data_IF_883784478554
#
_entry.id   IF_883784478554
#
_cell.length_a   1.000
_cell.length_b   1.000
_cell.length_c   1.000
_cell.angle_alpha   90.00
_cell.angle_beta   90.00
_cell.angle_gamma   90.00
#
_symmetry.space_group_name_H-M   'P 1'
#
loop_
_entity.id
_entity.type
_entity.pdbx_description
1 polymer ?
#
# COMPACT_ATOMS: atom_id res chain seq x y z
N UNK A 1 24.39 9.78 -2.43
CA UNK A 1 23.28 9.47 -3.83
C UNK A 1 22.37 10.40 -3.60
N UNK A 2 22.21 11.44 -3.89
CA UNK A 2 20.96 12.66 -3.85
C UNK A 2 19.27 11.88 -4.22
N UNK A 3 18.60 11.41 -3.18
CA UNK A 3 17.54 10.52 -3.46
C UNK A 3 16.36 12.00 -4.38
N UNK A 4 16.29 11.92 -5.90
CA UNK A 4 15.56 12.62 -6.94
C UNK A 4 14.00 12.38 -6.41
N UNK A 5 13.87 11.46 -6.02
CA UNK A 5 12.31 10.98 -6.05
C UNK A 5 11.19 11.37 -5.25
N UNK A 6 12.03 11.61 -3.77
CA UNK A 6 10.92 12.73 -3.16
C UNK A 6 11.67 13.55 -1.95
N UNK A 7 12.23 14.76 -2.67
CA UNK A 7 13.20 15.40 -2.19
C UNK A 7 12.67 16.44 -1.32
N UNK A 8 11.76 16.19 -1.12
CA UNK A 8 10.98 17.43 -0.04
C UNK A 8 10.79 16.38 1.16
N UNK A 9 10.33 15.25 1.16
CA UNK A 9 10.29 14.24 2.39
C UNK A 9 11.91 13.96 2.64
N UNK A 10 13.11 13.94 2.42
CA UNK A 10 14.15 13.97 2.45
C UNK A 10 14.75 15.21 3.20
N UNK A 11 14.43 16.25 2.70
CA UNK A 11 14.69 17.95 3.38
C UNK A 11 13.71 17.88 4.22
N UNK A 12 12.71 17.73 4.79
CA UNK A 12 12.04 17.79 6.30
C UNK A 12 12.69 17.22 6.96
N UNK A 13 13.10 15.83 6.94
CA UNK A 13 13.63 14.72 7.99
C UNK A 13 15.30 15.33 8.15
N UNK A 14 15.85 16.11 7.26
CA UNK A 14 16.91 16.43 7.92
C UNK A 14 16.75 17.67 8.66
N UNK A 15 15.98 18.96 7.97
CA UNK A 15 15.47 20.08 8.70
C UNK A 15 15.22 19.61 10.59
N UNK A 16 14.14 18.51 10.24
CA UNK A 16 13.77 18.23 11.81
C UNK A 16 14.92 18.05 12.79
N UNK A 17 16.09 16.36 12.03
CA UNK A 17 17.21 16.35 12.70
C UNK A 17 17.81 17.62 13.44
N UNK A 18 17.88 19.00 12.68
CA UNK A 18 19.06 20.14 12.55
C UNK A 18 18.24 20.68 13.84
N UNK A 19 16.88 21.01 13.45
CA UNK A 19 16.07 22.74 14.03
C UNK A 19 14.99 22.14 14.70
N UNK A 20 14.46 20.55 14.90
CA UNK A 20 13.38 19.80 16.12
C UNK A 20 12.10 20.20 14.63
N UNK A 21 10.79 19.78 15.07
CA UNK A 21 9.82 19.58 14.82
C UNK A 21 8.72 21.07 14.53
N UNK A 22 9.15 21.25 16.40
CA UNK A 22 8.11 22.45 16.50
C UNK A 22 8.88 23.68 15.92
N UNK A 23 9.80 23.96 15.80
CA UNK A 23 10.93 24.74 15.13
C UNK A 23 10.56 25.19 13.58
N UNK A 24 10.78 23.71 13.28
CA UNK A 24 10.79 23.55 11.67
C UNK A 24 9.29 23.99 11.16
N UNK A 25 8.00 23.48 11.67
CA UNK A 25 6.88 24.05 11.59
C UNK A 25 6.21 25.39 11.86
N UNK A 26 7.41 26.32 12.62
CA UNK A 26 6.66 27.47 12.88
C UNK A 26 7.56 27.82 11.38
N UNK A 27 8.93 27.65 11.31
CA UNK A 27 9.69 28.30 9.81
C UNK A 27 8.50 28.16 8.26
N UNK A 28 8.60 26.69 8.77
CA UNK A 28 7.48 26.40 7.35
C UNK A 28 6.08 27.28 7.16
N UNK A 29 5.16 27.36 8.15
CA UNK A 29 4.19 28.31 8.69
C UNK A 29 4.35 29.56 8.43
N UNK A 30 5.86 30.48 8.72
CA UNK A 30 6.10 31.78 8.56
C UNK A 30 5.99 31.82 6.92
N UNK A 31 7.26 31.05 6.31
CA UNK A 31 7.08 30.96 5.12
C UNK A 31 5.96 31.23 3.87
N UNK A 32 5.08 30.17 4.45
CA UNK A 32 3.86 30.42 3.91
C UNK A 32 2.78 31.49 3.93
N UNK A 33 3.47 33.07 4.42
CA UNK A 33 2.40 33.73 4.28
C UNK A 33 3.88 35.11 2.98
N UNK A 34 4.47 34.54 2.62
CA UNK A 34 5.83 35.37 2.09
C UNK A 34 5.52 34.79 0.49
N UNK A 35 4.86 35.97 0.02
CA UNK A 35 5.28 35.95 -1.89
C UNK A 35 6.02 35.42 -2.18
N UNK A 36 6.17 33.85 -2.92
CA UNK A 36 6.72 33.41 -3.70
C UNK A 36 7.64 31.99 -3.27
N UNK A 37 7.16 32.08 -1.90
CA UNK A 37 7.37 30.87 -1.13
C UNK A 37 6.19 29.72 -0.79
N UNK A 38 5.20 30.27 -1.16
CA UNK A 38 3.84 29.49 -0.87
C UNK A 38 3.81 28.07 -1.15
N UNK A 39 4.19 27.82 -2.32
CA UNK A 39 4.01 26.37 -3.08
C UNK A 39 5.63 26.09 -2.31
N UNK A 40 6.70 25.94 -1.96
CA UNK A 40 7.49 25.69 -1.43
C UNK A 40 7.27 25.17 0.18
N UNK A 41 6.37 26.11 0.57
CA UNK A 41 5.92 26.18 2.01
C UNK A 41 4.53 24.72 2.06
N UNK A 42 4.07 24.80 0.96
CA UNK A 42 2.58 24.06 1.08
C UNK A 42 3.63 22.46 1.18
N UNK A 43 4.67 22.12 0.08
CA UNK A 43 5.05 21.16 -0.04
C UNK A 43 5.86 20.76 1.52
N UNK A 44 6.52 21.78 1.98
CA UNK A 44 7.36 21.09 2.85
C UNK A 44 6.81 20.85 3.84
N UNK A 45 5.15 21.49 4.21
CA UNK A 45 3.98 21.00 5.65
C UNK A 45 3.85 19.56 4.80
N UNK A 46 3.38 19.57 3.37
CA UNK A 46 2.77 18.36 3.42
C UNK A 46 3.45 16.91 3.50
N UNK A 47 5.26 17.34 3.32
CA UNK A 47 6.09 16.29 3.65
C UNK A 47 6.36 16.25 5.31
N UNK A 48 6.51 17.48 5.89
CA UNK A 48 6.41 17.51 7.14
C UNK A 48 5.15 16.43 8.13
N UNK A 49 3.40 17.18 7.24
CA UNK A 49 2.72 15.81 7.37
C UNK A 49 2.62 14.46 7.77
N UNK A 50 3.14 14.13 6.67
CA UNK A 50 3.80 12.67 6.25
C UNK A 50 4.72 12.18 7.30
N UNK A 51 5.79 13.04 7.08
CA UNK A 51 6.64 12.41 8.22
C UNK A 51 6.62 12.18 9.82
N UNK A 52 5.29 13.10 10.70
CA UNK A 52 4.65 12.75 11.45
C UNK A 52 3.84 11.48 11.47
N UNK A 53 3.16 11.83 10.50
CA UNK A 53 2.11 10.33 10.45
C UNK A 53 3.03 9.42 10.53
N UNK A 54 4.21 8.98 9.69
CA UNK A 54 5.36 8.49 9.28
C UNK A 54 5.74 7.47 10.37
N UNK A 55 6.11 8.40 11.71
CA UNK A 55 6.52 8.20 13.34
C UNK A 55 5.33 7.66 13.77
N UNK A 56 4.21 7.39 13.40
CA UNK A 56 2.89 7.29 14.26
C UNK A 56 1.88 8.80 15.00
N UNK A 57 2.65 9.51 14.84
CA UNK A 57 2.48 10.92 15.77
C UNK A 57 0.96 10.98 15.58
N UNK A 58 -0.20 10.72 16.09
CA UNK A 58 -1.83 11.29 16.08
C UNK A 58 -1.45 12.84 16.89
N UNK A 59 -2.82 13.46 16.26
CA UNK A 59 -2.93 14.55 16.40
C UNK A 59 -2.83 15.29 17.94
N UNK A 60 -3.33 14.02 18.75
CA UNK A 60 -3.36 14.14 20.07
C UNK A 60 -1.74 14.48 20.54
N UNK A 61 -0.60 13.90 20.30
CA UNK A 61 0.84 13.88 20.59
C UNK A 61 1.05 14.87 19.76
N UNK A 62 0.71 15.28 18.46
CA UNK A 62 1.63 16.24 17.83
C UNK A 62 1.06 17.99 18.41
N UNK A 63 -0.12 17.36 18.98
CA UNK A 63 -0.93 18.83 19.74
C UNK A 63 -0.18 19.15 20.84
N UNK A 64 0.25 17.94 21.79
CA UNK A 64 1.07 17.94 22.81
C UNK A 64 2.62 18.71 22.76
N UNK A 65 3.61 18.21 21.46
CA UNK A 65 4.47 18.42 21.10
C UNK A 65 4.73 19.73 20.43
N UNK A 66 3.43 20.62 19.92
CA UNK A 66 3.09 22.10 19.84
C UNK A 66 3.06 22.77 20.73
N UNK A 67 2.50 22.39 21.75
CA UNK A 67 1.88 23.20 23.02
C UNK A 67 0.78 24.24 22.23
N UNK A 68 -0.08 23.24 20.93
CA UNK A 68 -1.04 24.00 20.57
C UNK A 68 -2.16 24.12 21.43
N UNK A 69 -2.61 23.89 23.18
CA UNK A 69 -3.56 24.25 23.77
C UNK A 69 -3.07 25.29 24.45
N UNK A 70 -2.11 25.22 25.36
CA UNK A 70 -1.96 26.42 26.34
C UNK A 70 -1.23 27.52 26.57
N UNK A 71 0.22 28.18 25.17
CA UNK A 71 -0.05 29.02 25.09
C UNK A 71 1.27 29.41 23.83
N UNK A 72 0.54 28.59 22.38
CA UNK A 72 0.55 29.07 21.43
C UNK A 72 0.21 29.60 20.45
N UNK A 73 1.53 30.26 19.28
CA UNK A 73 0.96 31.29 18.45
C UNK A 73 0.11 30.70 17.37
N UNK A 74 -0.59 31.11 16.71
CA UNK A 74 -1.63 31.28 15.97
C UNK A 74 -1.73 30.54 14.81
N UNK A 75 0.26 30.76 14.05
CA UNK A 75 0.34 29.79 13.10
C UNK A 75 0.34 28.38 13.71
N UNK A 76 0.93 28.26 14.60
CA UNK A 76 1.10 26.42 15.51
C UNK A 76 -0.06 25.77 15.24
N UNK A 77 -1.11 26.52 15.81
CA UNK A 77 -2.41 26.49 15.86
C UNK A 77 -3.62 25.36 14.42
N UNK A 78 -2.99 26.22 13.75
CA UNK A 78 -2.85 26.42 12.80
C UNK A 78 -2.90 24.77 12.11
N UNK A 79 -1.55 24.74 12.08
CA UNK A 79 -0.99 23.73 11.91
C UNK A 79 -0.97 22.37 12.76
N UNK A 80 -1.67 22.54 13.44
CA UNK A 80 -2.53 21.26 14.04
C UNK A 80 -3.75 21.06 13.59
N UNK A 81 -4.67 21.91 13.27
CA UNK A 81 -5.93 22.15 12.54
C UNK A 81 -5.45 21.59 11.00
N UNK A 82 -4.51 21.99 10.35
CA UNK A 82 -4.36 21.42 9.32
C UNK A 82 -4.06 20.23 9.09
N UNK A 83 -2.47 19.48 10.42
CA UNK A 83 -2.53 17.99 10.11
C UNK A 83 -3.87 17.11 10.73
N UNK A 84 -4.56 17.67 11.65
CA UNK A 84 -6.05 17.05 12.18
C UNK A 84 -6.67 16.53 10.45
N UNK A 85 -7.07 17.50 9.98
CA UNK A 85 -7.95 17.55 8.94
C UNK A 85 -6.62 16.45 7.57
N UNK A 86 -5.41 16.42 7.40
CA UNK A 86 -4.98 15.75 7.12
C UNK A 86 -4.54 13.84 7.13
N UNK A 87 -4.64 14.16 8.71
CA UNK A 87 -5.08 12.66 9.13
C UNK A 87 -6.18 12.20 9.15
N UNK A 88 -7.41 12.81 9.35
CA UNK A 88 -8.83 12.39 9.13
C UNK A 88 -9.22 12.33 7.55
N UNK A 89 -8.69 12.87 6.74
CA UNK A 89 -8.78 13.10 5.58
C UNK A 89 -8.21 11.60 4.54
N UNK A 90 -7.21 11.23 5.42
CA UNK A 90 -6.74 10.12 5.14
C UNK A 90 -7.14 8.87 5.65
N UNK A 91 -8.68 8.50 5.24
CA UNK A 91 -8.89 7.21 5.61
C UNK A 91 -7.77 6.05 5.69
N UNK A 92 -8.18 5.64 6.86
CA UNK A 92 -7.22 5.00 7.51
C UNK A 92 -6.30 3.78 6.64
N UNK A 93 -5.44 5.07 6.51
CA UNK A 93 -4.13 4.10 6.30
C UNK A 93 -2.79 4.01 7.17
N UNK A 94 -2.55 2.45 6.96
CA UNK A 94 -1.98 1.17 6.56
C UNK A 94 -0.63 1.95 5.68
N UNK A 95 -0.08 3.10 5.95
CA UNK A 95 1.42 3.96 5.38
C UNK A 95 1.94 3.00 5.95
N UNK A 96 2.60 2.83 5.24
CA UNK A 96 4.60 2.54 5.24
C UNK A 96 5.16 2.92 6.20
N UNK A 97 6.12 2.73 7.13
CA UNK A 97 7.29 3.86 7.54
C UNK A 97 8.31 4.16 6.19
N UNK A 98 7.96 5.52 6.10
CA UNK A 98 8.83 6.46 5.18
C UNK A 98 10.76 5.78 5.32
N UNK A 99 10.86 5.79 7.07
CA UNK A 99 12.46 5.45 7.13
C UNK A 99 12.63 4.25 6.20
N UNK A 100 11.71 3.34 6.01
CA UNK A 100 12.25 2.71 5.16
C UNK A 100 12.99 2.49 3.98
N UNK A 101 12.09 4.01 2.88
CA UNK A 101 12.21 4.31 1.94
C UNK A 101 13.79 5.54 1.93
N UNK A 102 14.06 5.77 3.51
CA UNK A 102 15.16 7.17 3.47
C UNK A 102 16.32 6.06 4.03
N UNK A 103 16.08 5.08 4.11
CA UNK A 103 17.56 3.73 4.58
C UNK A 103 17.45 3.11 3.70
N UNK A 104 16.81 2.67 2.48
CA UNK A 104 17.11 1.95 1.41
C UNK A 104 16.73 0.38 1.71
N UNK A 105 15.87 0.19 2.38
CA UNK A 105 15.25 -1.33 2.86
C UNK A 105 14.89 -1.76 1.48
N UNK A 106 15.03 -3.07 1.76
CA UNK A 106 14.61 -4.32 0.22
C UNK A 106 13.14 -4.68 1.00
N UNK A 107 12.41 -4.53 0.03
CA UNK A 107 10.67 -5.46 0.06
C UNK A 107 10.88 -6.89 1.36
N UNK A 108 11.78 -7.74 1.26
CA UNK A 108 12.03 -8.88 2.13
C UNK A 108 12.48 -8.12 3.51
N UNK A 109 13.18 -6.95 3.45
CA UNK A 109 13.60 -6.58 4.73
C UNK A 109 12.38 -6.18 5.69
N UNK A 110 11.55 -5.34 5.24
CA UNK A 110 10.57 -4.56 5.31
C UNK A 110 9.81 -6.06 6.04
N UNK A 111 9.23 -7.10 5.27
CA UNK A 111 8.84 -8.14 5.25
C UNK A 111 8.88 -8.67 6.29
N UNK A 112 9.97 -9.01 7.09
CA UNK A 112 10.58 -9.25 8.08
C UNK A 112 10.94 -8.40 9.68
N UNK A 113 10.65 -7.28 8.92
CA UNK A 113 10.23 -6.60 10.24
C UNK A 113 9.09 -6.19 10.55
N UNK A 114 8.51 -6.45 9.49
CA UNK A 114 6.98 -6.86 10.17
C UNK A 114 6.28 -8.04 10.58
N UNK A 115 6.95 -8.89 10.77
CA UNK A 115 7.15 -10.72 10.89
C UNK A 115 5.83 -11.03 10.17
N UNK A 116 5.63 -10.83 8.96
CA UNK A 116 4.89 -11.44 8.22
C UNK A 116 5.29 -12.98 7.63
N UNK A 117 6.46 -13.04 7.71
CA UNK A 117 6.84 -14.46 7.48
C UNK A 117 6.42 -15.67 8.71
N UNK A 118 6.05 -14.93 9.76
CA UNK A 118 5.88 -15.65 11.21
C UNK A 118 4.22 -15.43 11.17
N UNK A 119 3.87 -14.82 10.24
CA UNK A 119 2.12 -14.40 10.46
C UNK A 119 1.07 -16.11 10.04
N UNK A 120 1.85 -17.00 9.45
CA UNK A 120 1.07 -18.33 8.87
C UNK A 120 -0.25 -17.69 8.09
N UNK A 121 -1.21 -18.35 8.36
CA UNK A 121 -2.86 -18.17 7.77
C UNK A 121 -3.66 -17.03 8.50
N UNK A 122 -3.12 -16.33 9.28
CA UNK A 122 -3.73 -15.03 9.86
C UNK A 122 -2.64 -14.22 8.87
N UNK A 123 -2.25 -13.83 8.29
CA UNK A 123 -1.14 -12.57 7.40
C UNK A 123 -2.08 -11.83 6.88
N UNK A 124 -3.24 -12.24 6.52
CA UNK A 124 -4.57 -11.13 5.80
C UNK A 124 -5.17 -10.72 6.56
N UNK A 125 -5.40 -11.24 7.79
CA UNK A 125 -6.44 -10.07 8.88
C UNK A 125 -5.22 -9.18 9.46
N UNK A 126 -3.40 -9.20 8.99
CA UNK A 126 -2.64 -8.51 9.95
C UNK A 126 -2.82 -7.09 9.18
N UNK A 127 -2.76 -5.67 9.96
CA UNK A 127 -3.08 -4.52 9.58
C UNK A 127 -1.64 -4.50 8.77
N UNK A 128 -0.06 -4.56 9.51
CA UNK A 128 1.05 -5.06 8.92
C UNK A 128 1.30 -5.79 7.36
N UNK A 129 0.73 -6.49 7.05
CA UNK A 129 0.33 -6.93 5.27
C UNK A 129 -0.48 -5.59 4.44
N UNK A 130 -1.24 -4.76 5.05
CA UNK A 130 -1.25 -3.22 3.78
C UNK A 130 -0.33 -2.63 4.30
N UNK A 131 0.43 -2.38 5.57
CA UNK A 131 1.58 -1.63 5.67
C UNK A 131 2.97 -2.10 4.49
N UNK A 132 3.39 -3.17 4.29
CA UNK A 132 4.13 -3.69 3.89
C UNK A 132 3.31 -3.85 2.20
N UNK A 133 2.43 -3.80 1.71
CA UNK A 133 2.03 -3.20 0.78
C UNK A 133 1.94 -2.35 -0.06
N UNK A 134 1.79 -1.42 1.06
CA UNK A 134 1.72 0.06 0.73
C UNK A 134 3.24 0.49 0.30
N UNK A 135 4.46 -0.45 0.96
CA UNK A 135 5.78 0.11 0.78
C UNK A 135 6.38 -0.11 -0.09
N UNK A 136 5.55 -1.74 -0.83
CA UNK A 136 5.91 -2.04 -1.93
C UNK A 136 5.29 -1.34 -3.24
N UNK A 137 4.35 -1.07 -2.85
CA UNK A 137 3.89 -0.45 -4.16
C UNK A 137 4.72 1.19 -4.22
N UNK A 138 4.95 1.48 -3.23
CA UNK A 138 6.09 2.79 -3.21
C UNK A 138 7.60 2.59 -4.22
N UNK A 139 7.85 1.76 -4.05
CA UNK A 139 9.41 1.13 -4.41
C UNK A 139 9.56 1.03 -5.44
N UNK A 140 8.61 -0.23 -5.80
CA UNK A 140 9.02 -0.80 -6.92
C UNK A 140 7.25 -0.46 -8.10
N UNK A 141 7.62 -0.52 -9.32
CA UNK A 141 6.87 0.07 -10.54
C UNK A 141 5.29 -1.04 -10.60
N UNK A 142 4.27 -0.58 -10.13
CA UNK A 142 2.93 -1.07 -10.11
C UNK A 142 2.57 -2.54 -10.79
N UNK A 143 3.25 -2.58 -11.99
CA UNK A 143 3.20 -3.95 -12.92
C UNK A 143 3.80 -5.07 -11.97
N UNK A 144 5.23 -4.75 -11.69
CA UNK A 144 6.24 -5.75 -10.75
C UNK A 144 5.70 -5.89 -9.37
N UNK A 145 5.17 -4.55 -8.41
CA UNK A 145 4.31 -4.89 -7.00
C UNK A 145 4.07 -5.99 -6.82
N UNK A 146 2.37 -6.30 -7.35
CA UNK A 146 1.44 -7.08 -7.62
C UNK A 146 1.97 -8.62 -7.85
N UNK A 147 2.52 -8.61 -8.79
CA UNK A 147 3.66 -10.08 -8.99
C UNK A 147 4.66 -10.47 -8.07
N UNK A 148 5.69 -9.33 -7.34
CA UNK A 148 6.30 -9.91 -6.56
C UNK A 148 6.03 -10.47 -5.23
N UNK A 149 4.71 -9.66 -4.90
CA UNK A 149 3.48 -9.66 -3.76
C UNK A 149 3.38 -11.35 -3.80
N UNK A 150 2.63 -11.65 -4.81
CA UNK A 150 2.28 -12.84 -5.46
C UNK A 150 2.83 -13.90 -5.15
N UNK A 151 4.05 -13.70 -6.02
CA UNK A 151 5.16 -14.74 -5.89
C UNK A 151 5.72 -14.91 -4.08
N UNK A 152 5.80 -14.27 -3.55
CA UNK A 152 6.27 -14.06 -1.86
C UNK A 152 4.99 -14.98 -1.55
N UNK A 153 4.09 -14.71 -1.71
CA UNK A 153 2.78 -14.78 -1.23
C UNK A 153 2.49 -16.49 -1.49
N UNK A 154 2.83 -16.62 -2.63
CA UNK A 154 2.57 -18.36 -3.20
C UNK A 154 3.10 -19.33 -2.95
N UNK A 155 4.45 -18.45 -2.74
CA UNK A 155 5.68 -19.68 -2.01
C UNK A 155 5.79 -20.06 -0.51
N UNK A 156 5.01 -19.11 0.29
CA UNK A 156 4.51 -19.36 1.81
C UNK A 156 3.83 -20.20 1.86
N UNK A 157 2.43 -19.78 0.90
CA UNK A 157 1.01 -20.60 1.84
C UNK A 157 0.70 -21.66 0.18
N UNK A 158 1.16 -21.47 -0.32
CA UNK A 158 0.82 -22.57 -1.99
C UNK A 158 -0.44 -22.21 -2.43
N UNK A 159 -0.91 -22.81 -3.03
CA UNK A 159 -1.85 -22.24 -4.29
C UNK A 159 -3.56 -22.11 -3.67
N UNK A 160 -3.96 -23.10 -3.11
CA UNK A 160 -5.24 -23.82 -2.51
C UNK A 160 -5.61 -22.54 -1.49
N UNK A 161 -4.48 -22.15 -0.33
CA UNK A 161 -4.07 -21.68 0.76
C UNK A 161 -4.46 -20.46 0.27
N UNK A 162 -3.41 -19.98 -0.39
CA UNK A 162 -3.63 -18.25 -1.21
C UNK A 162 -5.00 -17.84 -1.64
N UNK A 163 -5.36 -18.78 -2.48
CA UNK A 163 -6.84 -18.45 -3.46
C UNK A 163 -7.63 -18.45 -1.83
N UNK A 164 -8.64 -18.65 -1.18
CA UNK A 164 -8.52 -18.63 -0.31
C UNK A 164 -8.68 -17.73 0.86
N UNK A 165 -7.25 -17.24 1.12
CA UNK A 165 -6.82 -15.93 1.54
C UNK A 165 -7.53 -15.01 0.91
N UNK A 166 -6.87 -14.84 -0.29
CA UNK A 166 -7.53 -13.64 -1.43
C UNK A 166 -8.93 -13.40 -1.04
N UNK A 167 -9.75 -14.62 -1.59
CA UNK A 167 -10.73 -14.51 -1.49
C UNK A 167 -11.49 -13.82 -0.52
N UNK A 168 -11.46 -14.34 0.69
CA UNK A 168 -11.75 -13.62 2.02
C UNK A 168 -11.77 -12.12 2.19
N UNK A 169 -10.47 -11.78 1.55
CA UNK A 169 -9.58 -10.24 1.78
C UNK A 169 -9.98 -9.55 0.29
N UNK A 170 -10.87 -9.79 -0.43
CA UNK A 170 -11.61 -9.05 -1.43
C UNK A 170 -13.12 -8.64 -0.59
N UNK A 171 -13.50 -9.13 0.60
CA UNK A 171 -14.91 -8.42 0.83
C UNK A 171 -14.39 -7.33 2.09
N UNK A 172 -13.34 -7.09 2.31
CA UNK A 172 -12.73 -6.18 3.19
C UNK A 172 -12.34 -5.35 2.69
N UNK A 173 -12.80 -4.10 2.96
CA UNK A 173 -12.50 -2.58 1.93
C UNK A 173 -11.20 -2.15 2.20
N UNK A 174 -10.54 -2.02 3.61
CA UNK A 174 -9.29 -2.05 3.72
C UNK A 174 -8.12 -3.24 2.87
N UNK A 175 -8.53 -4.25 2.57
CA UNK A 175 -7.53 -4.89 1.76
C UNK A 175 -7.71 -5.38 0.31
N UNK A 176 -9.10 -5.23 0.17
CA UNK A 176 -9.42 -5.14 -1.24
C UNK A 176 -9.21 -4.75 -2.46
N UNK A 177 -8.39 -3.66 -2.51
CA UNK A 177 -7.33 -3.48 -3.73
C UNK A 177 -6.10 -4.20 -4.27
N UNK A 178 -5.74 -4.67 -2.74
CA UNK A 178 -4.63 -5.40 -2.26
C UNK A 178 -4.77 -6.75 -3.14
N UNK A 179 -5.95 -7.80 -2.44
CA UNK A 179 -6.57 -8.49 -2.67
C UNK A 179 -6.72 -8.91 -4.39
N UNK A 180 -6.99 -7.83 -4.67
CA UNK A 180 -7.87 -7.53 -6.20
C UNK A 180 -6.60 -7.65 -7.46
N UNK A 181 -5.01 -7.04 -6.80
CA UNK A 181 -4.01 -7.75 -7.73
C UNK A 181 -4.03 -8.83 -7.61
N UNK A 182 -3.31 -9.58 -6.26
CA UNK A 182 -3.14 -10.65 -6.17
C UNK A 182 -3.88 -11.78 -6.51
N UNK A 183 -5.27 -12.06 -6.88
CA UNK A 183 -5.95 -12.38 -7.57
C UNK A 183 -5.49 -12.60 -9.31
N UNK A 184 -5.56 -11.24 -9.52
CA UNK A 184 -5.31 -11.27 -11.14
C UNK A 184 -3.83 -12.11 -11.65
N UNK A 185 -2.82 -12.08 -10.84
CA UNK A 185 -1.59 -12.47 -10.39
C UNK A 185 -2.05 -14.11 -10.69
N UNK A 186 -2.66 -14.93 -9.93
CA UNK A 186 -2.96 -15.82 -9.05
C UNK A 186 -3.84 -16.59 -11.12
N UNK A 187 -5.01 -15.77 -11.10
CA UNK A 187 -5.45 -16.08 -12.30
C UNK A 187 -4.57 -16.25 -13.45
N UNK A 188 -3.39 -15.36 -14.02
CA UNK A 188 -2.59 -15.24 -14.84
C UNK A 188 -1.68 -16.71 -14.76
N UNK A 189 -1.44 -16.84 -13.52
CA UNK A 189 -0.52 -18.25 -13.53
C UNK A 189 -1.35 -19.61 -13.55
N UNK A 190 -2.98 -19.44 -13.38
CA UNK A 190 -3.28 -20.59 -13.79
C UNK A 190 -3.64 -20.52 -14.81
N UNK A 191 -3.59 -19.63 -15.49
CA UNK A 191 -4.38 -19.87 -17.29
C UNK A 191 -2.53 -20.01 -17.92
N UNK A 192 -1.52 -19.58 -18.14
CA UNK A 192 -0.44 -19.94 -18.10
C UNK A 192 -0.27 -21.54 -17.89
N UNK A 193 -0.26 -22.26 -16.80
CA UNK A 193 -0.23 -23.19 -16.64
C UNK A 193 -1.73 -24.47 -17.61
N UNK A 194 -2.28 -23.56 -18.16
CA UNK A 194 -3.11 -24.30 -18.63
C UNK A 194 -4.15 -24.93 -18.19
N UNK A 195 -4.09 -24.28 -16.96
CA UNK A 195 -5.51 -24.54 -16.12
C UNK A 195 -7.14 -24.51 -16.59
N UNK A 196 -7.84 -24.99 -16.79
CA UNK A 196 -9.47 -25.00 -17.36
C UNK A 196 -10.21 -24.47 -15.77
N UNK A 197 -11.40 -24.06 -16.23
CA UNK A 197 -11.88 -23.87 -15.11
C UNK A 197 -12.21 -24.69 -14.41
N UNK A 198 -12.73 -25.95 -15.02
CA UNK A 198 -13.54 -27.19 -14.78
C UNK A 198 -12.03 -27.91 -13.51
N UNK A 199 -10.67 -27.44 -14.03
CA UNK A 199 -9.73 -27.77 -13.04
C UNK A 199 -9.40 -27.10 -11.85
N UNK A 200 -9.67 -26.06 -11.83
CA UNK A 200 -9.84 -24.99 -10.66
C UNK A 200 -11.05 -25.45 -9.83
N UNK A 201 -11.99 -25.79 -9.93
CA UNK A 201 -13.39 -25.79 -9.30
C UNK A 201 -12.84 -27.50 -8.68
N UNK A 202 -12.09 -28.75 -9.23
CA UNK A 202 -11.68 -29.49 -8.74
C UNK A 202 -10.25 -29.34 -7.66
N UNK A 203 -9.45 -28.21 -7.86
CA UNK A 203 -8.40 -27.51 -7.41
C UNK A 203 -9.19 -26.71 -5.75
N UNK A 204 -9.61 -26.27 -6.01
CA UNK A 204 -10.67 -25.46 -5.11
C UNK A 204 -11.66 -26.19 -4.27
N UNK A 205 -12.07 -27.58 -4.50
CA UNK A 205 -12.92 -28.59 -3.84
C UNK A 205 -14.21 -27.54 -4.19
N UNK A 206 -14.94 -27.07 -4.96
CA UNK A 206 -16.05 -26.07 -5.20
C UNK A 206 -17.17 -27.41 -4.99
N UNK A 207 -17.62 -26.91 -4.14
CA UNK A 207 -19.16 -27.73 -4.05
C UNK A 207 -20.22 -26.74 -3.64
N UNK A 208 -21.29 -27.57 -3.69
CA UNK A 208 -22.78 -26.82 -3.21
C UNK A 208 -22.50 -26.24 -2.12
N UNK A 209 -21.96 -26.37 -1.33
CA UNK A 209 -21.97 -26.31 0.49
C UNK A 209 -20.29 -25.43 0.48
N UNK A 210 -19.79 -24.94 -0.33
CA UNK A 210 -18.76 -23.82 -0.73
C UNK A 210 -18.78 -22.35 -0.03
N UNK A 211 -17.86 -21.75 0.86
CA UNK A 211 -18.66 -20.78 0.83
C UNK A 211 -18.05 -19.41 -0.44
N UNK A 212 -19.21 -18.99 -0.40
CA UNK A 212 -19.59 -17.63 -0.94
C UNK A 212 -18.35 -17.08 -2.15
N UNK A 213 -17.12 -16.68 -0.87
CA UNK A 213 -15.96 -16.46 -1.53
C UNK A 213 -15.31 -17.88 -2.12
N UNK A 214 -15.15 -18.41 -2.07
CA UNK A 214 -14.32 -19.65 -3.08
C UNK A 214 -15.59 -20.21 -3.97
N UNK A 215 -16.59 -20.13 -4.15
CA UNK A 215 -17.59 -19.74 -5.36
C UNK A 215 -17.27 -18.40 -6.42
N UNK A 216 -17.18 -17.29 -5.74
CA UNK A 216 -17.00 -16.61 -6.39
C UNK A 216 -15.40 -16.60 -6.91
N UNK A 217 -14.26 -16.83 -6.76
CA UNK A 217 -13.04 -16.99 -7.16
C UNK A 217 -13.27 -18.00 -8.37
N UNK A 218 -14.25 -19.22 -8.12
CA UNK A 218 -14.19 -19.94 -9.31
C UNK A 218 -14.74 -19.31 -10.40
N UNK A 219 -15.83 -18.20 -10.22
CA UNK A 219 -16.59 -18.03 -11.33
C UNK A 219 -16.13 -17.20 -11.63
N UNK A 220 -15.28 -15.99 -11.20
CA UNK A 220 -14.15 -14.63 -11.52
C UNK A 220 -13.42 -15.37 -12.82
N UNK A 221 -12.46 -16.42 -12.20
CA UNK A 221 -11.65 -17.32 -13.01
C UNK A 221 -12.20 -17.86 -14.30
N UNK A 222 -13.24 -18.51 -14.76
CA UNK A 222 -13.80 -18.54 -15.53
C UNK A 222 -14.29 -17.83 -16.39
N UNK A 223 -14.62 -16.41 -16.07
CA UNK A 223 -15.16 -15.23 -16.64
C UNK A 223 -13.32 -14.78 -17.12
N UNK A 224 -12.45 -14.71 -16.32
CA UNK A 224 -11.32 -14.40 -16.85
C UNK A 224 -10.47 -15.36 -18.09
N UNK A 225 -10.83 -16.28 -18.03
CA UNK A 225 -10.64 -18.00 -18.87
C UNK A 225 -11.17 -17.59 -20.40
N UNK A 226 -12.40 -17.21 -20.11
CA UNK A 226 -13.41 -17.16 -21.46
C UNK A 226 -12.96 -15.91 -22.17
N UNK A 227 -12.33 -14.55 -21.43
CA UNK A 227 -11.86 -13.43 -22.09
C UNK A 227 -10.48 -13.37 -22.82
N UNK A 228 -9.44 -14.17 -22.25
CA UNK A 228 -7.88 -14.41 -22.38
C UNK A 228 -8.39 -15.79 -23.55
N UNK A 229 -8.90 -16.74 -23.43
CA UNK A 229 -9.18 -17.09 -24.53
C UNK A 229 -9.30 -16.79 -25.43
N UNK A 230 -10.45 -16.03 -25.73
CA UNK A 230 -10.97 -15.19 -26.70
C UNK A 230 -9.87 -14.20 -27.19
N UNK A 231 -9.12 -13.35 -26.96
CA UNK A 231 -8.26 -12.78 -26.86
C UNK A 231 -7.00 -13.03 -27.53
N UNK A 232 -6.40 -14.06 -27.35
CA UNK A 232 -5.62 -15.18 -27.62
C UNK A 232 -5.77 -15.58 -29.05
N UNK A 233 -7.12 -16.03 -29.70
CA UNK A 233 -7.84 -16.91 -30.64
C UNK A 233 -8.06 -15.49 -31.82
N UNK A 234 -7.98 -14.34 -30.91
CA UNK A 234 -8.15 -13.01 -31.76
C UNK A 234 -6.55 -12.48 -32.32
N UNK A 235 -5.93 -13.08 -31.31
CA UNK A 235 -4.51 -12.22 -31.64
C UNK A 235 -3.60 -12.99 -32.05
N UNK A 236 -4.03 -14.87 -32.49
CA UNK A 236 -3.33 -15.47 -33.48
C UNK A 236 -4.20 -15.47 -35.28
N UNK A 237 -5.35 -15.12 -35.35
CA UNK A 237 -6.01 -15.05 -36.69
C UNK A 237 -5.67 -13.72 -36.91
N UNK A 238 -5.17 -12.20 -36.18
CA UNK A 238 -4.40 -10.91 -36.55
C UNK A 238 -3.01 -11.83 -37.39
N UNK A 239 -2.14 -12.69 -36.22
CA UNK A 239 -0.93 -12.37 -36.78
C UNK A 239 -1.05 -13.82 -38.29
N UNK A 240 -1.96 -14.46 -38.45
CA UNK A 240 -2.09 -15.09 -39.90
C UNK A 240 -1.17 -16.46 -40.18
N UNK A 241 -0.70 -16.92 -38.58
CA UNK A 241 -0.65 -18.68 -38.32
C UNK A 241 -1.94 -18.93 -38.51
N UNK A 242 -1.97 -20.08 -39.47
CA UNK A 242 -2.83 -21.04 -39.73
C UNK A 242 -2.79 -22.14 -38.32
#
# INVERSE_FOLDING_TARGET
MVNTRYPNEVIVAKLSDRYGDVALAKMIAAAAKFDGTEKLATDLRAAQFLHWKSQGATPKEIGGMLQATVNSDDALKKVLVDYETFYGKTKVTSGYDPTWVTTDKSVDEVYKILRLDEAGDKLFDSPDLIRWASFVYKVVNKKDADYLMFTKLIDQHGDVALAKMIASATKVDSTEKLATGLRTELFRVWWLRGASPKEIDSLLQVTANSDDAIKKVSVDYEKFYGKTKLRANMEALLRGQP
#
